data_IF_315794906265
#
_entry.id   IF_315794906265
#
_cell.length_a   1.000
_cell.length_b   1.000
_cell.length_c   1.000
_cell.angle_alpha   90.00
_cell.angle_beta   90.00
_cell.angle_gamma   90.00
#
_symmetry.space_group_name_H-M   'P 1'
#
loop_
_entity.id
_entity.type
_entity.pdbx_description
1 polymer ?
#
# COMPACT_ATOMS: atom_id res chain seq x y z
N UNK A 1 -17.45 -44.22 1.34
CA UNK A 1 -16.06 -44.03 0.51
C UNK A 1 -16.82 -42.37 0.24
N UNK A 2 -17.60 -42.08 -0.41
CA UNK A 2 -18.14 -40.97 -0.99
C UNK A 2 -17.66 -39.84 -0.08
N UNK A 3 -17.84 -39.97 1.23
CA UNK A 3 -17.48 -38.82 2.40
C UNK A 3 -16.06 -38.14 1.88
N UNK A 4 -15.24 -39.10 1.85
CA UNK A 4 -13.55 -38.97 2.04
C UNK A 4 -13.67 -38.34 0.88
N UNK A 5 -13.73 -38.71 -0.38
CA UNK A 5 -14.03 -37.71 -1.76
C UNK A 5 -14.60 -36.46 -1.79
N UNK A 6 -15.64 -36.27 -1.27
CA UNK A 6 -15.98 -35.04 -0.83
C UNK A 6 -15.16 -34.16 -0.49
N UNK A 7 -14.80 -34.28 1.04
CA UNK A 7 -13.78 -33.48 1.91
C UNK A 7 -12.65 -33.64 0.96
N UNK A 8 -11.66 -34.64 0.40
CA UNK A 8 -10.53 -34.30 -0.32
C UNK A 8 -10.85 -33.42 -1.70
N UNK A 9 -11.72 -34.22 -2.47
CA UNK A 9 -11.96 -32.29 -3.42
C UNK A 9 -12.27 -31.20 -3.03
N UNK A 10 -13.00 -30.88 -1.84
CA UNK A 10 -12.75 -29.24 -1.27
C UNK A 10 -11.59 -28.89 -0.82
N UNK A 11 -10.88 -29.71 -0.05
CA UNK A 11 -9.26 -29.42 0.32
C UNK A 11 -8.96 -29.12 -1.30
N UNK A 12 -8.37 -29.57 -2.12
CA UNK A 12 -7.85 -29.36 -3.47
C UNK A 12 -8.08 -28.59 -4.13
N UNK A 13 -9.59 -28.14 -4.27
CA UNK A 13 -10.11 -26.81 -4.69
C UNK A 13 -9.18 -26.12 -3.93
N UNK A 14 -9.39 -25.51 -2.41
CA UNK A 14 -9.41 -24.65 -1.66
C UNK A 14 -7.05 -24.19 -1.90
N UNK A 15 -6.88 -25.57 -1.69
CA UNK A 15 -5.37 -25.46 -1.70
C UNK A 15 -5.08 -24.56 -3.52
N UNK A 16 -5.90 -25.48 -4.66
CA UNK A 16 -5.76 -24.49 -5.74
C UNK A 16 -5.65 -23.17 -5.74
N UNK A 17 -6.93 -22.94 -5.10
CA UNK A 17 -7.14 -21.46 -4.85
C UNK A 17 -5.91 -20.68 -4.49
N UNK A 18 -5.69 -21.09 -3.28
CA UNK A 18 -4.75 -20.91 -2.28
C UNK A 18 -3.24 -20.64 -3.45
N UNK A 19 -3.11 -21.45 -3.84
CA UNK A 19 -1.42 -21.79 -4.34
C UNK A 19 -1.27 -20.81 -5.88
N UNK A 20 -2.89 -20.44 -6.63
CA UNK A 20 -3.23 -19.92 -7.80
C UNK A 20 -2.88 -18.53 -7.08
N UNK A 21 -3.24 -17.70 -6.26
CA UNK A 21 -3.22 -16.91 -5.98
C UNK A 21 -1.71 -15.83 -5.03
N UNK A 22 -1.40 -17.07 -4.59
CA UNK A 22 -0.21 -16.73 -4.09
C UNK A 22 0.77 -16.98 -5.13
N UNK A 23 0.72 -17.29 -6.57
CA UNK A 23 1.84 -17.60 -7.50
C UNK A 23 1.13 -16.13 -8.47
N UNK A 24 0.42 -15.37 -8.75
CA UNK A 24 0.02 -14.44 -8.94
C UNK A 24 0.69 -13.65 -8.15
N UNK A 25 0.67 -12.99 -6.82
CA UNK A 25 1.07 -12.39 -6.25
C UNK A 25 2.19 -11.96 -6.03
N UNK A 26 3.83 -13.79 -5.96
CA UNK A 26 5.10 -13.82 -6.27
C UNK A 26 4.91 -13.41 -7.68
N UNK A 27 4.45 -13.62 -8.54
CA UNK A 27 4.80 -13.07 -10.07
C UNK A 27 4.73 -11.44 -10.18
N UNK A 28 4.14 -10.73 -9.61
CA UNK A 28 3.56 -8.95 -8.94
C UNK A 28 5.10 -8.85 -8.00
N UNK A 29 5.22 -9.76 -7.52
CA UNK A 29 6.79 -9.39 -6.95
C UNK A 29 8.17 -9.30 -7.09
N UNK A 30 8.33 -10.73 -8.17
CA UNK A 30 9.17 -10.94 -9.00
C UNK A 30 9.64 -9.65 -10.37
N UNK A 31 8.39 -9.50 -10.76
CA UNK A 31 7.94 -8.21 -12.31
C UNK A 31 8.95 -7.00 -11.51
N UNK A 32 8.26 -6.82 -10.13
CA UNK A 32 8.76 -5.56 -9.52
C UNK A 32 10.25 -5.36 -8.96
N UNK A 33 10.90 -6.44 -9.20
CA UNK A 33 12.66 -6.66 -8.71
C UNK A 33 13.18 -6.97 -9.80
N UNK A 34 12.90 -6.79 -11.32
CA UNK A 34 13.67 -7.03 -12.34
C UNK A 34 14.36 -5.33 -12.38
N UNK A 35 15.46 -5.57 -12.10
CA UNK A 35 16.16 -4.23 -12.34
C UNK A 35 16.25 -3.21 -14.02
N UNK A 36 15.29 -2.79 -14.42
CA UNK A 36 15.41 -1.85 -15.32
C UNK A 36 17.20 -1.85 -15.91
N UNK A 37 17.98 -2.50 -16.48
CA UNK A 37 18.86 -2.04 -17.38
C UNK A 37 18.56 -0.61 -17.54
N UNK A 38 19.94 0.32 -17.11
CA UNK A 38 19.99 1.37 -17.33
C UNK A 38 20.23 1.72 -18.92
N UNK A 39 18.65 1.84 -20.15
CA UNK A 39 19.22 2.49 -20.90
C UNK A 39 19.85 3.90 -21.02
N UNK A 40 20.87 3.90 -21.36
CA UNK A 40 21.82 4.83 -21.65
C UNK A 40 20.58 6.27 -22.42
N UNK A 41 20.02 6.63 -21.84
CA UNK A 41 19.47 8.38 -22.57
C UNK A 41 20.81 9.02 -22.55
N UNK A 42 21.41 9.03 -23.82
CA UNK A 42 22.31 10.10 -24.10
C UNK A 42 21.42 11.89 -23.55
N UNK A 43 22.69 12.95 -23.38
CA UNK A 43 22.04 14.26 -23.04
C UNK A 43 20.76 14.56 -23.87
N UNK A 44 20.02 14.59 -22.97
CA UNK A 44 18.27 15.48 -23.45
C UNK A 44 18.48 16.53 -23.50
N UNK A 45 18.68 17.08 -24.38
CA UNK A 45 18.80 18.76 -24.54
C UNK A 45 17.27 19.38 -23.74
N UNK A 46 17.66 20.30 -23.37
CA UNK A 46 16.38 20.99 -22.18
C UNK A 46 15.53 21.62 -22.73
N UNK A 47 14.33 20.30 -22.69
CA UNK A 47 13.24 20.64 -23.28
C UNK A 47 12.46 22.20 -22.74
N UNK A 48 12.60 23.34 -22.95
CA UNK A 48 11.71 23.99 -22.30
C UNK A 48 10.20 24.06 -21.40
N UNK A 49 10.12 24.48 -20.41
CA UNK A 49 9.64 24.49 -19.50
C UNK A 49 8.10 25.03 -19.84
N UNK A 50 6.98 24.51 -19.92
CA UNK A 50 5.69 25.24 -20.39
C UNK A 50 6.01 26.58 -18.79
N UNK A 51 5.42 27.63 -19.20
CA UNK A 51 4.94 28.74 -18.27
C UNK A 51 4.24 28.38 -17.10
N UNK A 52 4.63 28.54 -15.93
CA UNK A 52 4.54 28.59 -14.72
C UNK A 52 3.07 29.50 -15.08
N UNK A 53 2.02 28.88 -15.33
CA UNK A 53 0.61 29.33 -15.17
C UNK A 53 0.35 29.18 -13.55
N UNK A 54 0.64 30.47 -12.91
CA UNK A 54 0.23 30.69 -12.28
C UNK A 54 -1.36 30.70 -12.42
N UNK A 55 -2.19 29.86 -12.11
CA UNK A 55 -3.42 29.22 -11.88
C UNK A 55 -3.61 28.98 -10.60
N UNK A 56 -4.31 30.22 -10.19
CA UNK A 56 -4.76 29.85 -8.52
C UNK A 56 -4.65 28.64 -7.58
N UNK A 57 -4.26 28.77 -6.61
CA UNK A 57 -4.71 27.73 -5.44
C UNK A 57 -5.98 27.61 -5.50
N UNK A 58 -6.94 26.83 -6.07
CA UNK A 58 -7.86 26.44 -6.11
C UNK A 58 -7.68 25.52 -5.12
N UNK A 59 -8.02 25.65 -3.97
CA UNK A 59 -8.00 25.01 -2.63
C UNK A 59 -9.62 23.92 -2.93
N UNK A 60 -8.91 22.49 -1.93
CA UNK A 60 -9.73 21.47 -2.08
C UNK A 60 -11.06 21.25 -3.21
N UNK A 61 -10.25 20.48 -3.91
CA UNK A 61 -11.02 19.47 -5.08
C UNK A 61 -11.58 17.98 -3.75
N UNK A 62 -12.51 18.23 -3.31
CA UNK A 62 -12.95 16.89 -2.23
C UNK A 62 -12.43 16.61 -1.17
N UNK A 63 -11.72 17.32 -0.62
CA UNK A 63 -11.28 16.27 1.09
C UNK A 63 -10.11 15.70 0.96
N UNK A 64 -8.56 15.61 -0.17
CA UNK A 64 -7.88 15.19 -0.17
C UNK A 64 -6.43 16.06 0.02
N UNK A 65 -6.02 16.25 1.18
CA UNK A 65 -4.76 16.54 1.33
C UNK A 65 -3.90 16.43 -0.17
N UNK A 66 -2.98 17.53 -0.53
CA UNK A 66 -2.46 17.22 -1.60
C UNK A 66 -0.87 16.76 -1.55
N UNK A 67 -0.30 16.30 -0.61
CA UNK A 67 0.68 15.79 -0.44
C UNK A 67 0.28 14.12 -0.90
N UNK A 68 -1.33 13.98 -0.25
CA UNK A 68 -1.58 12.65 -0.97
C UNK A 68 -2.11 12.46 -2.43
N UNK A 69 -2.42 13.30 -2.57
CA UNK A 69 -2.78 12.97 -4.24
C UNK A 69 -1.24 12.97 -5.41
N UNK A 70 -0.32 13.54 -4.41
CA UNK A 70 1.24 13.75 -5.19
C UNK A 70 1.68 11.93 -4.95
N UNK A 71 1.84 11.46 -3.79
CA UNK A 71 1.38 9.87 -3.26
C UNK A 71 1.37 9.07 -4.44
N UNK A 72 -0.44 9.12 -4.50
CA UNK A 72 -1.22 8.77 -5.74
C UNK A 72 -0.47 8.87 -7.25
N UNK A 73 -0.38 10.04 -7.08
CA UNK A 73 0.32 10.33 -8.95
C UNK A 73 1.41 9.68 -9.09
N UNK A 74 2.34 9.50 -8.09
CA UNK A 74 3.60 8.74 -7.94
C UNK A 74 3.71 7.61 -7.84
N UNK A 75 2.47 6.99 -7.18
CA UNK A 75 2.35 5.25 -7.11
C UNK A 75 1.75 5.03 -8.48
N UNK A 76 0.54 5.25 -9.29
CA UNK A 76 -0.20 5.19 -10.29
C UNK A 76 1.06 5.43 -11.42
N UNK A 77 1.70 6.09 -11.87
CA UNK A 77 2.95 6.50 -12.78
C UNK A 77 4.47 4.95 -12.51
N UNK A 78 4.66 4.94 -11.22
CA UNK A 78 4.85 3.53 -11.00
C UNK A 78 4.34 2.10 -11.10
N UNK A 79 2.76 2.15 -11.48
CA UNK A 79 2.42 1.12 -11.78
C UNK A 79 2.14 0.99 -12.90
N UNK A 80 1.77 2.23 -14.21
CA UNK A 80 1.89 1.91 -15.14
C UNK A 80 2.91 2.86 -16.24
N UNK A 81 3.65 2.01 -17.04
CA UNK A 81 4.60 2.50 -17.71
C UNK A 81 4.28 3.51 -18.87
N UNK A 82 3.00 3.82 -19.10
CA UNK A 82 2.83 4.71 -20.10
C UNK A 82 2.04 5.65 -19.56
N UNK A 83 2.29 7.34 -20.26
CA UNK A 83 1.47 8.28 -19.57
C UNK A 83 -0.19 8.21 -19.40
N UNK A 84 -0.06 9.28 -18.30
CA UNK A 84 -1.74 8.87 -17.67
C UNK A 84 -2.20 9.96 -17.20
N UNK A 85 -3.38 10.32 -17.18
CA UNK A 85 -3.90 11.37 -16.54
C UNK A 85 -5.18 11.23 -15.40
N UNK A 86 -4.52 11.42 -14.23
CA UNK A 86 -5.60 11.41 -13.85
C UNK A 86 -6.99 12.54 -13.60
N UNK A 87 -8.17 12.21 -13.40
CA UNK A 87 -9.42 12.64 -13.84
C UNK A 87 -10.02 12.88 -12.37
N UNK A 88 -10.28 11.71 -12.07
CA UNK A 88 -11.03 12.12 -10.44
C UNK A 88 -10.42 11.01 -9.31
N UNK A 89 -10.64 11.73 -7.87
CA UNK A 89 -10.13 10.62 -7.30
C UNK A 89 -11.14 10.31 -6.40
N UNK A 90 -11.54 9.08 -5.90
CA UNK A 90 -12.99 9.02 -5.26
C UNK A 90 -12.72 8.24 -4.32
N UNK A 91 -12.79 8.42 -3.12
CA UNK A 91 -12.63 7.44 -1.29
C UNK A 91 -13.54 7.51 -0.80
N UNK A 92 -13.66 6.05 -0.04
CA UNK A 92 -15.10 6.13 0.84
C UNK A 92 -15.22 7.20 2.04
N UNK A 93 -16.11 8.04 1.97
CA UNK A 93 -15.88 9.16 3.20
C UNK A 93 -16.02 8.33 4.97
N UNK A 94 -15.97 6.93 4.47
CA UNK A 94 -16.75 6.54 6.32
C UNK A 94 -15.73 5.38 6.89
N UNK A 95 -14.59 4.78 5.90
CA UNK A 95 -13.74 3.64 6.03
C UNK A 95 -12.86 3.40 6.27
N UNK A 96 -12.03 4.79 5.99
CA UNK A 96 -10.04 5.12 6.32
C UNK A 96 -10.16 4.73 7.69
N UNK A 97 -10.78 5.20 8.45
CA UNK A 97 -10.07 4.62 9.94
C UNK A 97 -9.95 3.71 10.64
N UNK A 98 -10.78 2.62 10.41
CA UNK A 98 -11.32 0.81 10.41
C UNK A 98 -9.22 0.66 9.77
N UNK A 99 -9.34 0.65 8.66
CA UNK A 99 -8.20 0.24 7.78
C UNK A 99 -7.07 1.01 8.48
N UNK A 100 -6.67 1.81 8.40
CA UNK A 100 -5.86 2.35 9.38
C UNK A 100 -5.43 2.07 10.99
N UNK A 101 -6.40 2.00 11.59
CA UNK A 101 -6.43 1.35 13.09
C UNK A 101 -5.98 -0.03 12.53
N UNK A 102 -6.45 -0.95 11.72
CA UNK A 102 -6.62 -2.60 11.76
C UNK A 102 -4.40 -2.65 11.16
N UNK A 103 -4.28 -1.93 10.31
CA UNK A 103 -2.75 -1.35 9.92
C UNK A 103 -1.75 -1.81 11.25
N UNK A 104 -2.44 -0.32 12.35
CA UNK A 104 -1.69 -0.08 13.25
C UNK A 104 -1.65 -1.31 14.57
N UNK A 105 -2.69 -1.74 14.31
CA UNK A 105 -3.01 -3.02 15.43
C UNK A 105 -2.08 -4.22 14.78
N UNK A 106 -1.80 -4.13 14.04
CA UNK A 106 -0.83 -5.51 13.07
C UNK A 106 0.43 -4.94 13.54
N UNK A 107 0.83 -4.03 13.29
CA UNK A 107 2.46 -3.11 13.45
C UNK A 107 2.50 -3.55 14.98
N UNK A 108 2.10 -3.01 15.75
CA UNK A 108 2.13 -3.04 17.49
C UNK A 108 2.37 -4.39 18.17
N UNK A 109 1.31 -5.71 17.24
CA UNK A 109 1.20 -6.91 17.28
C UNK A 109 2.24 -7.75 17.39
N UNK A 110 2.91 -7.23 16.17
CA UNK A 110 4.41 -7.30 15.48
C UNK A 110 5.42 -7.28 16.52
N UNK A 111 5.20 -6.39 17.54
CA UNK A 111 6.70 -6.09 18.59
C UNK A 111 5.64 -6.51 19.84
N UNK A 112 6.11 -7.34 20.28
CA UNK A 112 6.28 -7.90 21.75
C UNK A 112 6.44 -6.82 22.56
N UNK A 113 5.79 -5.79 23.05
CA UNK A 113 6.37 -5.02 24.34
C UNK A 113 6.28 -5.56 25.35
N UNK A 114 7.47 -5.47 26.14
CA UNK A 114 7.27 -5.82 27.16
C UNK A 114 6.46 -5.54 28.14
N UNK A 115 5.30 -5.87 28.77
CA UNK A 115 4.35 -5.08 29.20
C UNK A 115 4.82 -5.24 31.48
N UNK A 116 5.97 -5.96 31.41
CA UNK A 116 6.61 -6.06 32.72
C UNK A 116 7.03 -4.78 32.98
N UNK A 117 7.41 -3.99 32.38
CA UNK A 117 8.83 -2.92 32.26
C UNK A 117 7.26 -1.63 32.68
N UNK A 118 6.50 -1.70 32.23
CA UNK A 118 5.26 -0.39 32.19
C UNK A 118 4.25 0.35 33.45
N UNK A 119 4.43 -0.88 34.26
CA UNK A 119 4.00 -0.31 35.48
C UNK A 119 5.25 0.58 36.07
N UNK A 120 4.50 1.89 36.80
CA UNK A 120 5.67 2.50 37.67
C UNK A 120 5.36 1.81 39.00
N UNK A 121 6.41 0.76 39.54
CA UNK A 121 6.35 0.73 40.98
C UNK A 121 6.54 1.31 41.60
N UNK A 122 5.40 1.82 42.72
CA UNK A 122 5.06 3.28 43.23
C UNK A 122 5.86 2.72 44.27
N UNK A 123 6.68 3.61 44.87
CA UNK A 123 7.64 3.90 46.31
C UNK A 123 6.83 3.49 47.17
N UNK A 124 6.75 2.50 47.97
CA UNK A 124 6.01 2.69 49.50
C UNK A 124 7.18 3.03 50.07
N UNK A 125 6.85 4.23 50.73
CA UNK A 125 7.32 5.36 51.78
C UNK A 125 7.02 4.10 53.23
N UNK A 126 7.75 3.47 53.88
CA UNK A 126 7.55 2.66 55.00
C UNK A 126 7.56 3.95 56.01
N UNK A 127 6.94 4.42 56.45
CA UNK A 127 6.59 4.89 58.18
C UNK A 127 7.19 4.00 59.19
#
# INVERSE_FOLDING_TARGET
MEHVELILSGFGIVMGVLTMLWGVTAAVAVGAKSPAKPKDKGPAKPVVAPPAQTGTQNSASAGVPANHLALIAAAVAAAFDTPHRIVSVHGPRAHVSAWTQQGLFEHFASHRMPWHNAVPHGRRTKS
#
